data_IF_994135838007
#
_entry.id   IF_994135838007
#
_cell.length_a   1.000
_cell.length_b   1.000
_cell.length_c   1.000
_cell.angle_alpha   90.00
_cell.angle_beta   90.00
_cell.angle_gamma   90.00
#
_symmetry.space_group_name_H-M   'P 1'
#
loop_
_entity.id
_entity.type
_entity.pdbx_description
1 polymer ?
#
# COMPACT_ATOMS: atom_id res chain seq x y z
N UNK A 1 -21.98 10.89 -4.23
CA UNK A 1 -22.76 9.83 -5.60
C UNK A 1 -21.50 8.85 -6.12
N UNK A 2 -21.00 7.95 -6.08
CA UNK A 2 -20.36 7.14 -6.56
C UNK A 2 -20.36 6.35 -7.64
N UNK A 3 -21.40 6.48 -7.82
CA UNK A 3 -21.89 6.22 -9.51
C UNK A 3 -22.82 7.05 -10.08
N UNK A 4 -22.56 6.84 -11.13
CA UNK A 4 -23.94 7.83 -12.35
C UNK A 4 -25.27 6.95 -12.38
N UNK A 5 -26.13 7.61 -11.53
CA UNK A 5 -27.39 7.37 -11.58
C UNK A 5 -28.23 6.85 -12.90
N UNK A 6 -27.93 7.54 -13.82
CA UNK A 6 -28.21 7.50 -15.19
C UNK A 6 -27.67 5.64 -15.85
N UNK A 7 -26.05 5.52 -15.56
CA UNK A 7 -25.19 4.40 -15.96
C UNK A 7 -26.00 3.40 -15.46
N UNK A 8 -26.35 3.74 -14.11
CA UNK A 8 -27.24 2.55 -12.89
C UNK A 8 -28.48 2.38 -13.72
N UNK A 9 -29.36 3.16 -13.84
CA UNK A 9 -30.75 2.69 -14.77
C UNK A 9 -30.75 2.33 -15.87
N UNK A 10 -29.35 2.56 -16.51
CA UNK A 10 -29.04 2.00 -17.98
C UNK A 10 -28.85 0.57 -17.53
N UNK A 11 -28.33 -0.19 -16.79
CA UNK A 11 -27.70 -1.11 -16.10
C UNK A 11 -26.17 -1.68 -16.35
N UNK A 12 -25.70 -0.69 -16.49
CA UNK A 12 -24.01 -0.53 -17.00
C UNK A 12 -23.64 -1.15 -16.00
N UNK A 13 -23.37 -0.95 -14.39
CA UNK A 13 -23.25 -1.51 -13.18
C UNK A 13 -23.85 -2.98 -13.57
N UNK A 14 -23.97 -3.68 -14.29
CA UNK A 14 -24.67 -5.29 -13.62
C UNK A 14 -25.25 -5.42 -12.75
N UNK A 15 -25.65 -6.56 -12.25
CA UNK A 15 -26.21 -7.19 -10.81
C UNK A 15 -25.93 -5.78 -10.02
N UNK A 16 -24.49 -5.11 -9.53
CA UNK A 16 -24.39 -4.20 -8.73
C UNK A 16 -25.17 -2.96 -8.94
N UNK A 17 -25.21 -2.92 -10.15
CA UNK A 17 -26.56 -1.57 -10.34
C UNK A 17 -27.89 -1.95 -9.86
N UNK A 18 -28.28 -2.97 -9.99
CA UNK A 18 -30.10 -3.40 -9.72
C UNK A 18 -29.91 -3.49 -7.86
N UNK A 19 -28.94 -3.52 -7.09
CA UNK A 19 -28.57 -3.84 -5.91
C UNK A 19 -28.83 -2.45 -5.41
N UNK A 20 -27.87 -1.44 -5.98
CA UNK A 20 -27.81 -0.26 -5.73
C UNK A 20 -29.39 0.65 -6.05
N UNK A 21 -30.22 0.19 -7.01
CA UNK A 21 -31.87 0.65 -7.15
C UNK A 21 -32.77 0.72 -6.07
N UNK A 22 -32.30 -1.37 -5.65
CA UNK A 22 -32.94 -1.70 -4.29
C UNK A 22 -33.07 -1.06 -3.27
N UNK A 23 -31.83 -0.81 -3.09
CA UNK A 23 -31.57 0.20 -1.56
C UNK A 23 -32.03 1.10 -1.47
N UNK A 24 -31.82 2.10 -2.95
CA UNK A 24 -32.26 3.60 -2.92
C UNK A 24 -33.97 3.74 -2.71
N UNK A 25 -34.86 2.58 -3.53
CA UNK A 25 -36.28 2.65 -2.86
C UNK A 25 -36.84 2.04 -1.96
N UNK A 26 -35.50 1.68 -0.87
CA UNK A 26 -36.06 1.58 0.83
C UNK A 26 -35.72 2.79 1.92
N UNK A 27 -34.95 3.80 1.01
CA UNK A 27 -34.28 4.81 1.80
C UNK A 27 -33.04 4.13 2.80
N UNK A 28 -32.48 2.96 2.37
CA UNK A 28 -31.41 2.82 3.59
C UNK A 28 -30.05 3.05 3.31
N UNK A 29 -30.17 4.54 3.68
CA UNK A 29 -28.28 5.21 3.11
C UNK A 29 -27.27 4.59 3.85
N UNK A 30 -27.58 3.58 5.08
CA UNK A 30 -26.64 3.20 5.67
C UNK A 30 -26.28 1.74 5.03
N UNK A 31 -26.93 0.96 4.69
CA UNK A 31 -27.05 -0.71 3.93
C UNK A 31 -26.34 -0.01 2.27
N UNK A 32 -26.78 0.85 1.79
CA UNK A 32 -26.06 1.20 0.85
C UNK A 32 -24.03 1.69 1.20
N UNK A 33 -24.04 2.26 1.83
CA UNK A 33 -22.26 2.85 2.21
C UNK A 33 -22.05 1.37 3.16
N UNK A 34 -22.64 -0.12 3.54
CA UNK A 34 -21.84 -1.08 3.71
C UNK A 34 -21.78 -1.98 2.46
N UNK A 35 -23.20 -1.73 1.06
CA UNK A 35 -22.30 -2.34 0.49
C UNK A 35 -21.42 -2.12 -0.85
N UNK A 36 -20.91 -0.71 -0.42
CA UNK A 36 -20.01 -0.40 -1.02
C UNK A 36 -18.51 -0.40 -0.50
N UNK A 37 -18.67 -1.66 0.11
CA UNK A 37 -17.50 -3.02 0.58
C UNK A 37 -17.15 -3.45 -0.26
N UNK A 38 -15.50 -2.79 -0.83
CA UNK A 38 -14.87 -3.14 -1.94
C UNK A 38 -14.99 -4.68 -2.34
N UNK A 39 -15.34 -5.98 -1.41
CA UNK A 39 -15.26 -7.14 -2.14
C UNK A 39 -16.91 -7.39 -2.92
N UNK A 40 -17.57 -6.68 -2.40
CA UNK A 40 -19.06 -6.85 -3.18
C UNK A 40 -19.01 -5.81 -4.38
N UNK A 41 -18.30 -5.18 -4.65
CA UNK A 41 -17.81 -4.43 -5.92
C UNK A 41 -17.68 -5.28 -6.85
N UNK A 42 -16.39 -5.98 -6.64
CA UNK A 42 -16.07 -6.86 -7.78
C UNK A 42 -16.49 -7.99 -7.96
N UNK A 43 -17.36 -8.87 -7.02
CA UNK A 43 -17.91 -10.40 -6.93
C UNK A 43 -19.23 -9.72 -7.87
N UNK A 44 -19.71 -8.30 -8.01
CA UNK A 44 -20.86 -8.35 -8.47
C UNK A 44 -20.96 -7.29 -9.87
N UNK A 45 -19.56 -6.99 -10.38
CA UNK A 45 -19.39 -6.04 -11.45
C UNK A 45 -18.55 -7.06 -12.29
N UNK A 46 -18.22 -8.47 -11.62
CA UNK A 46 -18.03 -9.45 -12.78
C UNK A 46 -16.75 -8.93 -13.51
N UNK A 47 -15.68 -8.43 -13.13
CA UNK A 47 -14.54 -7.78 -13.58
C UNK A 47 -13.49 -9.19 -13.88
N UNK A 48 -12.59 -8.85 -14.94
CA UNK A 48 -11.78 -9.79 -15.54
C UNK A 48 -10.91 -10.03 -14.03
N UNK A 49 -10.38 -10.83 -13.77
CA UNK A 49 -9.89 -10.61 -12.63
C UNK A 49 -8.83 -11.96 -12.55
N UNK A 50 -7.36 -11.93 -12.90
CA UNK A 50 -6.47 -13.10 -12.73
C UNK A 50 -5.93 -13.09 -11.26
N UNK A 51 -6.43 -14.09 -10.20
CA UNK A 51 -5.43 -14.20 -8.91
C UNK A 51 -4.00 -14.50 -9.18
N UNK A 52 -3.34 -14.22 -7.64
CA UNK A 52 -2.38 -14.42 -8.21
C UNK A 52 -1.72 -15.55 -6.72
N UNK A 53 -2.77 -15.81 -6.09
CA UNK A 53 -2.64 -16.74 -5.35
C UNK A 53 -1.82 -16.34 -4.28
N UNK A 54 -1.61 -15.33 -3.68
CA UNK A 54 -0.35 -14.47 -2.88
C UNK A 54 -1.16 -15.09 -1.42
N UNK A 55 -0.53 -15.39 -0.54
CA UNK A 55 -1.28 -15.43 0.99
C UNK A 55 -0.90 -14.87 2.06
N UNK A 56 -0.31 -13.59 1.28
CA UNK A 56 0.53 -12.10 2.35
C UNK A 56 -0.40 -10.92 1.48
N UNK A 57 -1.41 -11.40 0.95
CA UNK A 57 -2.44 -10.31 0.36
C UNK A 57 -3.25 -10.50 -0.56
N UNK A 58 -4.46 -10.12 -0.59
CA UNK A 58 -5.79 -10.65 -1.93
C UNK A 58 -4.66 -9.81 -2.79
N UNK A 59 -3.99 -10.09 -3.80
CA UNK A 59 -3.35 -9.66 -4.72
C UNK A 59 -4.39 -10.25 -6.49
N UNK A 60 -4.67 -9.27 -6.95
CA UNK A 60 -4.94 -9.43 -8.42
C UNK A 60 -4.75 -9.06 -9.65
N UNK A 61 -4.65 -9.06 -11.15
CA UNK A 61 -4.52 -8.55 -12.30
C UNK A 61 -5.89 -8.31 -12.81
N UNK A 62 -6.07 -7.34 -13.36
CA UNK A 62 -7.28 -6.94 -13.74
C UNK A 62 -7.28 -6.60 -15.33
N UNK A 63 -7.64 -7.32 -16.41
CA UNK A 63 -7.42 -7.59 -17.87
C UNK A 63 -8.37 -6.09 -18.43
N UNK A 64 -9.10 -6.08 -17.89
CA UNK A 64 -9.67 -4.61 -18.00
C UNK A 64 -9.80 -3.55 -17.78
N UNK A 65 -8.96 -3.14 -16.60
CA UNK A 65 -8.26 -2.13 -16.14
C UNK A 65 -6.66 -1.73 -16.86
N UNK A 66 -6.33 -3.19 -17.12
CA UNK A 66 -4.44 -3.33 -16.92
C UNK A 66 -3.92 -2.82 -16.01
N UNK A 67 -4.16 -3.05 -14.75
CA UNK A 67 -3.62 -3.06 -13.59
C UNK A 67 -4.15 -3.83 -12.52
N UNK A 68 -2.95 -3.45 -11.62
CA UNK A 68 -2.93 -4.23 -10.27
C UNK A 68 -3.93 -4.11 -9.26
N UNK A 69 -4.77 -4.95 -8.87
CA UNK A 69 -5.90 -4.67 -7.69
C UNK A 69 -5.20 -5.56 -6.40
N UNK A 70 -5.20 -4.65 -5.28
CA UNK A 70 -4.85 -5.05 -3.95
C UNK A 70 -6.00 -5.03 -3.05
N UNK A 71 -6.68 -5.92 -2.71
CA UNK A 71 -7.94 -5.45 -1.42
C UNK A 71 -7.27 -5.30 0.04
N UNK A 72 -7.72 -4.36 0.69
CA UNK A 72 -7.01 -4.04 1.92
C UNK A 72 -7.73 -5.19 2.27
N UNK A 73 -6.75 -6.19 3.46
CA UNK A 73 -6.84 -6.92 4.52
C UNK A 73 -6.27 -6.32 5.85
N UNK A 74 -7.15 -6.55 6.60
CA UNK A 74 -7.11 -6.06 7.89
C UNK A 74 -5.71 -6.69 8.81
N UNK A 75 -5.04 -5.59 9.48
CA UNK A 75 -3.41 -5.94 9.90
C UNK A 75 -2.48 -6.61 8.44
N UNK A 76 -2.57 -6.09 7.12
CA UNK A 76 -1.28 -6.58 6.34
C UNK A 76 -1.28 -4.95 5.83
N UNK A 77 -1.04 -3.89 6.33
CA UNK A 77 -0.46 -3.10 5.78
C UNK A 77 0.69 -2.65 5.08
N UNK A 78 1.51 -3.37 6.25
CA UNK A 78 3.42 -3.78 5.34
C UNK A 78 3.17 -4.74 4.02
N UNK A 79 2.11 -5.47 3.94
CA UNK A 79 2.50 -6.10 2.88
C UNK A 79 1.55 -5.47 1.85
N UNK A 80 0.63 -4.97 1.79
CA UNK A 80 0.07 -3.83 0.75
C UNK A 80 0.68 -3.00 0.51
N UNK A 81 1.94 -2.35 1.27
CA UNK A 81 2.85 -1.04 1.27
C UNK A 81 3.68 -1.46 0.23
N UNK A 82 4.28 -3.07 0.57
CA UNK A 82 5.56 -4.06 -0.05
C UNK A 82 4.92 -4.01 -1.31
N UNK A 83 3.73 -4.57 -1.56
CA UNK A 83 3.37 -4.83 -2.67
C UNK A 83 3.18 -3.65 -4.03
N UNK A 84 2.25 -2.70 -3.61
CA UNK A 84 2.54 -1.15 -4.05
C UNK A 84 3.55 -0.97 -4.33
N UNK A 85 4.76 -1.42 -3.56
CA UNK A 85 6.25 -0.46 -3.99
C UNK A 85 6.52 -1.09 -5.69
N UNK A 86 6.46 -2.89 -4.82
CA UNK A 86 7.15 -3.94 -6.02
C UNK A 86 6.26 -3.28 -7.35
N UNK A 87 5.10 -3.34 -7.32
CA UNK A 87 4.18 -3.33 -8.98
C UNK A 87 4.39 -2.50 -9.54
N UNK A 88 4.00 -0.96 -8.55
CA UNK A 88 4.45 0.09 -9.34
C UNK A 88 5.93 0.60 -9.73
N UNK A 89 6.98 0.07 -9.15
CA UNK A 89 8.58 -0.30 -9.74
C UNK A 89 9.15 -1.06 -10.61
N UNK A 90 8.37 -2.09 -10.57
CA UNK A 90 9.06 -3.38 -11.80
C UNK A 90 8.35 -3.84 -12.69
N UNK A 91 7.00 -3.33 -12.21
CA UNK A 91 6.28 -3.96 -13.59
C UNK A 91 5.79 -2.82 -14.47
N UNK A 92 5.51 -1.52 -14.23
CA UNK A 92 5.23 -0.40 -15.13
C UNK A 92 3.59 -0.15 -15.56
N UNK A 93 2.63 -1.24 -14.59
CA UNK A 93 1.34 -1.07 -14.82
C UNK A 93 0.81 -0.40 -13.22
N UNK A 94 0.00 0.67 -12.92
CA UNK A 94 -0.84 1.29 -12.33
C UNK A 94 -1.40 0.05 -11.02
N UNK A 95 -1.11 0.57 -9.51
CA UNK A 95 -2.12 -0.54 -8.92
C UNK A 95 -3.25 0.65 -8.40
N UNK A 96 -4.02 -0.60 -8.16
CA UNK A 96 -5.32 0.59 -7.46
C UNK A 96 -5.80 -0.70 -6.10
N UNK A 97 -6.16 0.39 -5.14
CA UNK A 97 -6.62 -0.08 -3.50
C UNK A 97 -7.38 0.74 -3.16
N UNK A 98 -7.77 0.12 -2.27
CA UNK A 98 -8.66 0.95 -0.97
C UNK A 98 -8.25 1.09 0.05
N UNK A 99 -8.57 2.17 1.03
CA UNK A 99 -8.41 2.49 2.45
C UNK A 99 -9.56 1.55 3.54
N UNK A 100 -9.23 0.60 4.35
CA UNK A 100 -10.50 0.12 4.93
C UNK A 100 -11.20 1.21 5.46
N UNK A 101 -11.69 2.46 5.57
CA UNK A 101 -12.33 3.64 5.71
C UNK A 101 -13.01 4.04 4.49
N UNK A 102 -12.36 4.06 3.09
CA UNK A 102 -12.63 4.54 2.02
C UNK A 102 -14.48 3.92 1.81
N UNK A 103 -15.09 4.72 1.80
CA UNK A 103 -16.47 4.31 1.27
C UNK A 103 -16.70 4.61 -0.17
N UNK A 104 -15.58 3.94 -0.79
CA UNK A 104 -16.04 3.76 -2.32
C UNK A 104 -14.95 4.59 -3.11
N UNK A 105 -13.99 5.52 -2.54
CA UNK A 105 -12.76 6.17 -3.22
C UNK A 105 -11.75 4.65 -3.69
N UNK A 106 -11.77 4.65 -5.04
CA UNK A 106 -10.01 4.04 -5.00
C UNK A 106 -8.59 5.04 -4.91
N UNK A 107 -7.71 4.45 -4.06
CA UNK A 107 -6.39 4.51 -4.78
C UNK A 107 -5.78 4.40 -5.44
N UNK A 108 -4.90 5.18 -6.33
CA UNK A 108 -4.26 4.81 -7.63
C UNK A 108 -2.88 5.21 -7.43
N UNK A 109 -2.46 4.37 -7.41
CA UNK A 109 -0.87 4.41 -7.70
C UNK A 109 -0.25 4.13 -9.09
N UNK A 110 0.54 5.91 -9.47
CA UNK A 110 0.65 5.41 -10.63
C UNK A 110 2.27 4.57 -10.99
N UNK A 111 3.21 4.52 -12.21
CA UNK A 111 4.38 3.29 -12.23
C UNK A 111 5.14 4.48 -12.06
N UNK A 112 6.35 4.08 -11.44
CA UNK A 112 7.37 4.92 -11.22
C UNK A 112 8.88 4.27 -11.23
N UNK A 113 9.51 5.23 -11.84
CA UNK A 113 11.25 4.55 -12.37
C UNK A 113 12.46 4.26 -11.19
N UNK A 114 12.05 4.58 -9.90
CA UNK A 114 12.95 4.81 -9.36
C UNK A 114 12.50 4.68 -7.54
N UNK A 115 13.36 3.90 -7.24
CA UNK A 115 13.57 4.36 -5.74
C UNK A 115 13.55 5.69 -4.81
N UNK A 116 13.79 6.51 -5.61
CA UNK A 116 14.51 7.68 -5.57
C UNK A 116 13.08 8.58 -5.22
N UNK A 117 12.37 8.61 -6.28
CA UNK A 117 10.53 8.83 -6.66
C UNK A 117 10.17 8.51 -5.23
N UNK A 118 9.16 9.90 -5.09
CA UNK A 118 7.98 10.13 -4.15
C UNK A 118 6.71 8.95 -4.70
N UNK A 119 6.21 8.33 -3.73
CA UNK A 119 5.11 7.22 -4.48
C UNK A 119 3.66 8.18 -4.84
N UNK A 120 3.08 9.07 -5.96
CA UNK A 120 2.28 9.58 -6.36
C UNK A 120 1.08 8.67 -5.82
N UNK A 121 0.43 9.45 -5.07
CA UNK A 121 -1.19 8.87 -4.80
C UNK A 121 -2.18 9.82 -5.20
N UNK A 122 -3.01 9.59 -6.32
CA UNK A 122 -4.39 9.77 -6.01
C UNK A 122 -5.56 9.46 -5.82
N UNK A 123 -6.49 9.98 -6.01
CA UNK A 123 -7.90 9.35 -5.53
C UNK A 123 -8.89 8.91 -6.98
N UNK A 124 -9.64 8.08 -7.40
CA UNK A 124 -10.41 7.87 -8.56
C UNK A 124 -11.49 7.38 -7.92
N UNK A 125 -12.24 7.57 -8.85
CA UNK A 125 -14.21 7.21 -8.63
C UNK A 125 -14.10 5.70 -9.59
N UNK A 126 -14.98 4.96 -9.01
CA UNK A 126 -15.14 3.98 -10.33
C UNK A 126 -16.71 4.78 -11.41
N UNK A 127 -16.17 4.69 -12.42
CA UNK A 127 -17.51 5.25 -13.35
C UNK A 127 -17.28 4.51 -14.68
N UNK A 128 -18.70 4.48 -15.63
CA UNK A 128 -18.87 3.90 -17.08
C UNK A 128 -18.00 4.90 -17.38
N UNK A 129 -17.09 3.94 -18.09
CA UNK A 129 -16.62 4.75 -19.41
C UNK A 129 -17.09 4.58 -20.72
N UNK A 130 -17.47 5.22 -21.67
CA UNK A 130 -18.09 4.77 -22.66
C UNK A 130 -16.99 4.87 -23.43
N UNK A 131 -15.73 5.02 -23.74
CA UNK A 131 -14.89 4.83 -24.72
C UNK A 131 -14.55 3.26 -24.73
N UNK A 132 -14.30 3.29 -23.21
CA UNK A 132 -13.71 1.60 -22.67
C UNK A 132 -15.30 0.73 -22.71
N UNK A 133 -16.39 1.43 -22.88
CA UNK A 133 -17.61 0.13 -22.91
C UNK A 133 -17.37 -0.71 -21.50
N UNK A 134 -16.96 -0.17 -20.31
CA UNK A 134 -16.63 -1.01 -19.58
C UNK A 134 -16.70 -0.13 -17.85
N UNK A 135 -17.00 -1.02 -16.61
CA UNK A 135 -16.62 0.24 -15.33
C UNK A 135 -15.56 0.25 -15.48
N UNK A 136 -14.81 1.76 -14.91
CA UNK A 136 -13.04 2.04 -14.96
C UNK A 136 -12.99 2.64 -14.07
N UNK A 137 -11.56 3.35 -13.54
CA UNK A 137 -11.07 4.07 -12.71
C UNK A 137 -11.06 5.23 -13.29
N UNK A 138 -11.84 6.22 -12.59
CA UNK A 138 -11.73 7.74 -13.31
C UNK A 138 -10.95 8.74 -12.70
N UNK A 139 -9.55 9.46 -12.92
CA UNK A 139 -8.68 9.99 -11.77
C UNK A 139 -9.54 11.36 -11.41
N UNK A 140 -9.67 11.52 -10.17
CA UNK A 140 -10.23 12.84 -9.49
C UNK A 140 -9.31 14.06 -9.71
N UNK A 141 -9.31 15.11 -10.71
CA UNK A 141 -8.44 15.98 -10.45
C UNK A 141 -8.49 17.46 -9.44
N UNK A 142 -8.19 17.37 -8.53
CA UNK A 142 -8.18 18.54 -7.40
C UNK A 142 -7.19 19.28 -8.47
N UNK A 143 -8.10 20.39 -8.13
CA UNK A 143 -8.01 22.03 -8.14
C UNK A 143 -7.80 22.84 -7.14
N UNK A 144 -6.41 22.62 -6.68
CA UNK A 144 -5.99 23.32 -5.50
C UNK A 144 -7.09 24.98 -5.23
N UNK A 145 -7.05 25.26 -5.66
CA UNK A 145 -7.73 26.88 -6.25
C UNK A 145 -9.41 26.54 -6.13
N UNK A 146 -9.90 25.54 -6.41
CA UNK A 146 -11.53 25.69 -6.89
C UNK A 146 -12.18 24.53 -5.85
N UNK A 147 -12.66 25.49 -4.26
CA UNK A 147 -13.42 24.54 -3.55
C UNK A 147 -14.61 24.39 -4.50
N UNK A 148 -14.75 24.22 -5.44
CA UNK A 148 -15.90 23.24 -6.54
C UNK A 148 -15.20 22.09 -7.01
N UNK A 149 -15.92 21.03 -7.17
CA UNK A 149 -15.79 19.69 -7.33
C UNK A 149 -16.16 19.80 -8.90
N UNK A 150 -15.17 20.50 -9.84
CA UNK A 150 -15.38 20.57 -11.20
C UNK A 150 -15.54 19.45 -11.92
N UNK A 151 -16.73 18.48 -11.99
CA UNK A 151 -16.83 17.62 -12.27
C UNK A 151 -16.67 16.92 -13.82
N UNK A 152 -15.74 17.70 -14.23
CA UNK A 152 -16.18 18.46 -16.33
C UNK A 152 -15.22 17.58 -16.18
N UNK A 153 -13.87 17.69 -15.83
CA UNK A 153 -13.03 17.04 -16.44
C UNK A 153 -12.27 15.45 -15.60
N UNK A 154 -12.81 14.73 -15.17
CA UNK A 154 -11.96 13.70 -14.50
C UNK A 154 -12.26 12.50 -16.18
N UNK A 155 -10.92 12.58 -16.06
CA UNK A 155 -9.95 11.33 -17.23
C UNK A 155 -10.62 9.89 -16.54
N UNK A 156 -10.75 9.17 -17.77
CA UNK A 156 -10.65 7.90 -17.23
C UNK A 156 -8.68 7.03 -17.05
N UNK A 157 -8.60 6.90 -16.25
CA UNK A 157 -7.68 6.25 -15.96
C UNK A 157 -6.98 4.86 -17.24
N UNK A 158 -8.02 4.17 -17.57
CA UNK A 158 -7.60 2.93 -18.60
C UNK A 158 -7.33 3.83 -20.05
N UNK A 159 -8.40 4.77 -20.25
CA UNK A 159 -8.70 5.37 -21.84
C UNK A 159 -7.42 6.17 -21.77
N UNK A 160 -6.62 6.85 -20.81
CA UNK A 160 -5.06 7.64 -20.63
C UNK A 160 -4.17 6.52 -20.62
N UNK A 161 -4.28 5.50 -20.20
CA UNK A 161 -3.01 4.71 -20.66
C UNK A 161 -2.95 3.89 -21.44
N UNK A 162 -1.61 4.16 -21.89
CA UNK A 162 -1.51 3.34 -23.08
C UNK A 162 -1.53 2.22 -23.27
N UNK A 163 -2.60 1.33 -23.70
CA UNK A 163 -2.83 -0.27 -24.31
C UNK A 163 -1.56 -0.74 -24.63
N UNK A 164 -0.76 -1.17 -23.74
CA UNK A 164 0.33 -2.18 -23.94
C UNK A 164 -0.45 -3.45 -23.23
N UNK A 165 -0.57 -4.69 -24.22
CA UNK A 165 -1.39 -5.52 -23.41
C UNK A 165 -0.14 -6.27 -22.46
N UNK A 166 -0.42 -6.55 -21.21
CA UNK A 166 -0.07 -7.25 -20.18
C UNK A 166 0.81 -8.90 -21.02
N UNK A 167 2.02 -8.65 -20.98
CA UNK A 167 2.43 -10.01 -21.23
C UNK A 167 2.64 -11.17 -20.06
N UNK A 168 2.21 -12.04 -20.49
CA UNK A 168 1.01 -12.91 -19.66
C UNK A 168 3.02 -13.42 -18.86
N UNK A 169 4.07 -13.69 -18.99
CA UNK A 169 5.06 -13.68 -18.45
C UNK A 169 5.64 -12.75 -17.08
N UNK A 170 4.95 -11.61 -17.05
CA UNK A 170 4.84 -10.71 -16.10
C UNK A 170 3.56 -10.79 -15.17
N UNK A 171 2.39 -11.60 -15.27
CA UNK A 171 2.05 -12.09 -14.66
C UNK A 171 2.76 -13.49 -14.01
N UNK A 172 3.05 -14.26 -14.59
CA UNK A 172 3.71 -15.56 -13.93
C UNK A 172 4.90 -15.26 -12.84
N UNK A 173 5.54 -14.16 -12.76
CA UNK A 173 6.70 -13.69 -12.39
C UNK A 173 6.35 -13.28 -11.26
N UNK A 174 4.93 -12.36 -11.20
CA UNK A 174 4.42 -12.48 -9.94
C UNK A 174 3.56 -13.52 -8.86
N UNK A 175 3.23 -14.81 -9.66
CA UNK A 175 2.63 -16.00 -9.25
C UNK A 175 3.61 -16.34 -8.45
N UNK A 176 5.29 -16.15 -9.17
CA UNK A 176 6.50 -17.29 -8.84
C UNK A 176 6.80 -16.49 -7.49
N UNK A 177 6.99 -14.83 -7.20
CA UNK A 177 7.27 -14.36 -6.20
C UNK A 177 6.48 -14.65 -5.00
N UNK A 178 4.83 -14.55 -5.34
CA UNK A 178 3.86 -15.08 -4.44
C UNK A 178 4.29 -16.31 -4.14
N UNK A 179 4.67 -17.34 -4.26
CA UNK A 179 5.07 -18.54 -4.18
C UNK A 179 6.04 -18.86 -2.97
N UNK A 180 7.08 -17.96 -3.71
CA UNK A 180 8.96 -18.14 -2.86
C UNK A 180 8.29 -17.45 -1.66
N UNK A 181 7.46 -15.84 -1.16
CA UNK A 181 7.08 -15.31 -0.04
C UNK A 181 6.20 -16.94 0.74
N UNK A 182 5.10 -17.26 0.23
CA UNK A 182 4.51 -18.11 0.87
C UNK A 182 5.39 -19.94 1.43
N UNK A 183 6.52 -20.24 1.17
CA UNK A 183 7.35 -20.47 1.31
C UNK A 183 8.34 -20.26 2.31
N UNK A 184 8.58 -19.18 2.33
CA UNK A 184 9.39 -18.33 3.19
C UNK A 184 10.65 -18.89 3.58
N UNK A 185 11.23 -18.93 4.66
CA UNK A 185 12.48 -19.85 4.77
C UNK A 185 12.66 -21.36 4.28
N UNK A 186 11.60 -21.85 3.73
CA UNK A 186 12.00 -23.29 2.72
C UNK A 186 12.24 -22.92 1.41
N UNK A 187 11.90 -22.29 0.60
CA UNK A 187 12.15 -21.39 -0.82
C UNK A 187 13.68 -21.76 -0.94
N UNK A 188 14.31 -21.96 -2.14
CA UNK A 188 16.05 -21.70 -2.20
C UNK A 188 16.66 -20.31 -2.09
N UNK A 189 17.91 -20.62 -1.91
CA UNK A 189 18.37 -19.60 -2.29
C UNK A 189 18.21 -18.81 -3.15
N UNK A 190 18.08 -19.13 -4.74
CA UNK A 190 17.93 -19.01 -5.95
C UNK A 190 16.87 -18.27 -5.92
N UNK A 191 15.82 -18.46 -5.42
CA UNK A 191 14.43 -18.26 -5.50
C UNK A 191 14.65 -16.96 -4.69
N UNK A 192 14.73 -17.24 -3.53
CA UNK A 192 15.17 -15.50 -2.51
C UNK A 192 15.70 -14.57 -3.47
N UNK A 193 17.00 -14.72 -3.94
CA UNK A 193 17.37 -14.07 -4.88
C UNK A 193 16.57 -13.42 -6.07
N UNK A 194 16.12 -14.03 -6.41
CA UNK A 194 15.06 -12.96 -7.72
C UNK A 194 14.09 -12.27 -7.41
N UNK A 195 13.84 -12.14 -5.59
CA UNK A 195 12.89 -11.23 -5.16
C UNK A 195 13.91 -9.96 -4.63
N UNK A 196 12.69 -9.18 -5.52
CA UNK A 196 12.57 -7.43 -5.30
C UNK A 196 13.27 -7.50 -3.98
N UNK A 197 13.48 -5.82 -3.75
CA UNK A 197 14.22 -5.41 -2.21
C UNK A 197 12.81 -5.32 -1.75
N UNK A 198 11.61 -5.14 -2.05
CA UNK A 198 10.06 -5.01 -1.29
C UNK A 198 9.50 -6.33 -0.78
N UNK A 199 9.79 -7.35 -1.79
CA UNK A 199 9.04 -8.93 -1.52
C UNK A 199 10.68 -9.03 -0.74
N UNK A 200 11.51 -8.81 -0.20
CA UNK A 200 12.58 -9.68 0.37
C UNK A 200 12.32 -8.77 1.63
N UNK A 201 12.05 -7.40 1.53
CA UNK A 201 11.97 -6.68 3.09
C UNK A 201 10.66 -7.61 3.52
N UNK A 202 9.11 -8.04 2.54
CA UNK A 202 8.29 -8.30 3.28
C UNK A 202 8.55 -9.80 4.04
N UNK A 203 9.23 -10.65 3.29
CA UNK A 203 9.95 -12.03 3.75
C UNK A 203 10.55 -11.81 5.17
N UNK A 204 11.23 -10.65 5.08
CA UNK A 204 12.09 -10.55 6.59
C UNK A 204 10.80 -10.07 7.10
N UNK A 205 9.55 -9.43 7.08
CA UNK A 205 8.57 -9.10 8.27
C UNK A 205 8.07 -10.05 8.75
N UNK A 206 7.98 -11.07 7.52
CA UNK A 206 6.97 -12.39 7.88
C UNK A 206 7.42 -13.62 8.81
N UNK A 207 8.71 -13.14 9.25
CA UNK A 207 9.84 -13.79 10.19
C UNK A 207 9.72 -13.35 11.54
N UNK A 208 8.80 -12.49 11.68
CA UNK A 208 8.57 -11.65 13.11
C UNK A 208 7.82 -12.45 13.49
N UNK A 209 7.98 -12.12 15.12
CA UNK A 209 6.72 -13.35 15.95
C UNK A 209 5.15 -12.38 15.68
N UNK A 210 4.16 -12.89 15.41
CA UNK A 210 3.02 -12.54 14.72
C UNK A 210 2.31 -11.28 15.85
N UNK A 211 2.26 -11.69 16.46
CA UNK A 211 2.17 -10.65 17.86
C UNK A 211 3.11 -9.26 17.64
N UNK A 212 4.26 -9.11 17.64
CA UNK A 212 5.24 -8.52 17.58
C UNK A 212 4.61 -7.81 16.21
N UNK A 213 3.73 -8.21 15.00
CA UNK A 213 3.70 -7.63 14.07
C UNK A 213 2.63 -7.02 13.72
N UNK A 214 1.59 -7.42 14.71
CA UNK A 214 0.54 -6.92 14.36
C UNK A 214 0.21 -5.51 15.27
N UNK A 215 1.21 -5.55 16.12
CA UNK A 215 1.62 -4.45 16.76
C UNK A 215 2.03 -3.41 16.08
N UNK A 216 2.80 -3.64 14.75
CA UNK A 216 3.59 -2.63 14.15
C UNK A 216 3.01 -2.44 13.12
N UNK A 217 1.83 -3.12 12.67
CA UNK A 217 1.55 -2.98 11.15
C UNK A 217 1.12 -1.21 10.98
N UNK A 218 0.18 -1.13 12.02
CA UNK A 218 -0.06 0.53 12.54
C UNK A 218 1.53 1.81 12.42
N UNK A 219 2.09 1.29 12.09
CA UNK A 219 3.57 2.31 12.66
C UNK A 219 3.47 2.49 10.96
N UNK A 220 3.99 1.20 9.96
CA UNK A 220 4.27 1.24 8.04
C UNK A 220 3.04 1.58 7.43
N UNK A 221 2.80 2.72 8.14
CA UNK A 221 1.60 3.17 7.13
C UNK A 221 2.10 3.61 5.77
N UNK A 222 1.55 3.84 4.21
CA UNK A 222 2.08 4.62 3.37
C UNK A 222 2.31 5.79 4.24
N UNK A 223 3.42 6.62 4.27
CA UNK A 223 3.83 7.80 4.87
C UNK A 223 4.20 8.56 3.56
N UNK A 224 4.17 9.91 3.35
CA UNK A 224 4.67 11.00 2.50
C UNK A 224 6.29 10.97 2.13
N UNK A 225 6.74 9.99 1.45
CA UNK A 225 8.44 10.12 1.19
C UNK A 225 8.70 9.30 0.49
N UNK A 226 9.69 8.91 -0.12
CA UNK A 226 10.94 8.67 -0.90
C UNK A 226 10.64 6.91 -1.09
N UNK A 227 10.30 5.57 -1.61
CA UNK A 227 9.99 4.15 -1.87
C UNK A 227 11.43 3.87 -0.68
N UNK A 228 12.63 4.26 -1.34
CA UNK A 228 13.82 3.72 -1.20
C UNK A 228 13.92 4.16 0.64
N UNK A 229 13.34 5.12 1.30
CA UNK A 229 13.38 5.51 2.74
C UNK A 229 12.35 4.48 3.56
N UNK A 230 11.36 3.91 2.77
CA UNK A 230 10.51 3.33 3.47
C UNK A 230 11.09 1.70 3.63
N UNK A 231 11.39 1.74 2.88
CA UNK A 231 11.93 -0.08 2.84
C UNK A 231 12.93 -0.02 3.46
N UNK A 232 14.29 0.78 3.70
CA UNK A 232 15.70 1.10 4.36
C UNK A 232 14.91 1.00 5.84
N UNK A 233 13.98 1.39 5.87
CA UNK A 233 13.32 1.38 7.62
C UNK A 233 12.92 0.27 7.79
N UNK A 234 12.41 -0.23 6.92
CA UNK A 234 11.39 -1.77 7.37
C UNK A 234 12.79 -2.61 7.36
N UNK A 235 13.21 -2.55 6.67
CA UNK A 235 14.69 -3.72 6.61
C UNK A 235 15.94 -3.49 8.15
N UNK A 236 15.23 -2.58 7.96
CA UNK A 236 16.05 -2.12 9.46
C UNK A 236 15.74 -2.53 10.98
N UNK A 237 14.07 -2.03 11.00
CA UNK A 237 13.63 -2.77 12.26
C UNK A 237 13.63 -3.78 11.75
N UNK A 238 13.33 -4.78 10.88
CA UNK A 238 13.50 -6.60 10.83
C UNK A 238 14.47 -6.70 11.67
N UNK A 239 15.98 -6.40 11.09
CA UNK A 239 17.17 -7.00 11.57
C UNK A 239 17.01 -6.62 13.36
N UNK A 240 16.93 -5.48 13.36
CA UNK A 240 16.83 -4.64 14.62
C UNK A 240 16.17 -5.63 15.80
N UNK A 241 14.63 -6.04 15.90
CA UNK A 241 14.14 -6.92 15.79
C UNK A 241 15.12 -8.55 16.41
N UNK A 242 15.62 -8.79 15.68
CA UNK A 242 15.82 -10.34 15.58
C UNK A 242 16.93 -10.52 16.18
N UNK A 243 17.90 -9.05 16.35
CA UNK A 243 19.26 -9.39 16.79
C UNK A 243 18.82 -10.10 18.23
N UNK A 244 19.83 -10.80 19.20
CA UNK A 244 19.76 -11.03 20.77
C UNK A 244 21.10 -10.08 21.42
N UNK A 245 20.03 -9.69 22.78
CA UNK A 245 20.77 -8.67 23.55
C UNK A 245 21.80 -8.60 24.01
N UNK A 246 22.81 -9.98 23.69
CA UNK A 246 24.43 -9.86 23.89
C UNK A 246 25.33 -9.66 23.05
N UNK A 247 24.81 -9.17 21.96
CA UNK A 247 25.57 -8.84 20.61
C UNK A 247 24.87 -7.73 19.77
N UNK A 248 25.32 -7.27 18.82
CA UNK A 248 26.58 -6.30 18.57
C UNK A 248 26.12 -5.25 17.34
N UNK A 249 26.96 -3.82 17.88
CA UNK A 249 27.30 -3.30 16.94
C UNK A 249 26.38 -3.29 15.38
N UNK A 250 25.89 -2.60 15.08
CA UNK A 250 25.00 -2.43 13.57
C UNK A 250 25.89 -1.35 13.31
N UNK A 251 26.56 -1.28 11.57
CA UNK A 251 26.92 -0.58 10.99
C UNK A 251 26.11 -0.10 9.63
N UNK A 252 25.94 1.27 9.51
CA UNK A 252 25.57 1.49 8.13
C UNK A 252 25.57 1.10 6.76
N UNK A 253 27.12 1.11 6.65
CA UNK A 253 27.68 0.18 5.40
C UNK A 253 27.62 -1.23 5.11
N UNK A 254 27.76 -1.76 6.60
CA UNK A 254 27.42 -3.42 6.32
C UNK A 254 26.12 -3.65 6.10
N UNK A 255 24.91 -2.76 6.66
CA UNK A 255 23.92 -2.73 6.23
C UNK A 255 23.29 -2.56 4.80
N UNK A 256 23.98 -1.24 3.95
CA UNK A 256 23.80 -1.12 3.04
C UNK A 256 24.37 -1.76 1.98
N UNK A 257 25.53 -2.60 1.92
CA UNK A 257 26.33 -3.55 1.28
C UNK A 257 25.38 -5.35 1.80
N UNK A 258 24.82 -5.37 2.46
CA UNK A 258 24.08 -6.66 2.66
C UNK A 258 22.23 -6.32 2.02
N UNK A 259 21.80 -5.20 2.51
CA UNK A 259 20.71 -5.19 1.72
C UNK A 259 20.92 -5.21 0.15
N UNK A 260 21.95 -4.38 -0.24
CA UNK A 260 22.16 -4.22 -1.91
C UNK A 260 22.94 -5.53 -2.58
N UNK A 261 23.85 -5.66 -1.83
CA UNK A 261 24.90 -7.21 -2.20
C UNK A 261 24.26 -8.06 -2.53
N UNK A 262 23.81 -8.98 -1.12
CA UNK A 262 23.78 -10.43 -0.65
C UNK A 262 22.48 -10.83 -1.19
N UNK A 263 21.33 -9.96 -1.07
CA UNK A 263 19.61 -9.87 -1.01
C UNK A 263 19.20 -9.93 -2.48
N UNK A 264 19.67 -8.44 -2.92
CA UNK A 264 19.10 -7.97 -4.16
C UNK A 264 19.96 -7.60 -5.06
N UNK A 265 20.32 -8.31 -6.03
CA UNK A 265 21.19 -7.62 -6.84
C UNK A 265 20.64 -6.95 -8.13
N UNK A 266 19.24 -6.56 -8.37
CA UNK A 266 18.42 -5.91 -9.27
C UNK A 266 18.64 -4.78 -8.32
N UNK A 267 18.66 -4.41 -7.47
CA UNK A 267 18.70 -3.16 -6.83
C UNK A 267 19.80 -2.19 -7.83
N UNK A 268 20.65 -2.46 -7.82
CA UNK A 268 22.13 -1.95 -8.29
C UNK A 268 21.81 -1.84 -9.85
N UNK A 269 20.90 -1.66 -10.30
CA UNK A 269 20.14 -1.24 -11.90
C UNK A 269 19.39 -0.12 -11.64
N UNK A 270 18.82 -0.06 -10.59
CA UNK A 270 17.26 0.72 -9.74
C UNK A 270 18.21 1.75 -8.97
N UNK A 271 19.31 2.02 -8.22
CA UNK A 271 19.93 3.13 -7.54
C UNK A 271 21.23 2.89 -7.68
N UNK A 272 22.39 4.03 -7.51
CA UNK A 272 23.32 3.87 -7.11
C UNK A 272 23.86 3.36 -5.66
N UNK A 273 24.65 2.86 -5.19
CA UNK A 273 25.38 2.68 -3.75
C UNK A 273 25.17 4.15 -2.95
N UNK A 274 25.55 4.61 -3.29
CA UNK A 274 25.74 6.30 -2.50
C UNK A 274 24.24 6.76 -2.61
N UNK A 275 23.56 6.48 -2.89
CA UNK A 275 22.51 6.99 -2.75
C UNK A 275 21.37 6.07 -1.99
N UNK A 276 21.60 4.96 -2.09
CA UNK A 276 20.80 3.76 -1.35
C UNK A 276 21.71 3.84 0.44
N UNK A 277 22.88 3.81 0.04
CA UNK A 277 23.93 4.05 1.67
C UNK A 277 23.30 5.39 2.30
N UNK A 278 22.74 6.40 1.51
CA UNK A 278 22.07 7.52 2.13
C UNK A 278 20.50 7.10 2.85
N UNK A 279 19.66 6.48 2.35
CA UNK A 279 18.63 5.88 2.43
C UNK A 279 18.30 4.79 3.55
N UNK A 280 19.76 4.08 3.20
CA UNK A 280 19.74 3.51 4.76
C UNK A 280 20.28 4.32 5.76
N UNK A 281 21.09 5.00 6.05
CA UNK A 281 21.48 6.02 7.10
C UNK A 281 20.65 6.78 7.55
N UNK A 282 19.57 7.50 6.78
CA UNK A 282 18.06 7.79 7.50
C UNK A 282 17.57 7.04 7.98
N UNK A 283 17.28 5.82 7.77
CA UNK A 283 16.68 4.78 8.15
C UNK A 283 16.97 4.45 9.93
N UNK A 284 18.70 5.02 9.61
CA UNK A 284 19.47 4.90 11.38
C UNK A 284 18.78 5.77 12.10
N UNK A 285 18.88 6.97 11.45
CA UNK A 285 18.84 8.24 11.77
C UNK A 285 17.16 8.24 12.34
N UNK A 286 15.99 8.06 11.67
CA UNK A 286 15.08 7.35 12.46
C UNK A 286 14.97 6.83 13.55
N UNK A 287 15.27 6.11 14.00
CA UNK A 287 15.33 4.66 15.18
C UNK A 287 16.15 5.45 15.94
N UNK A 288 17.29 6.34 16.01
CA UNK A 288 18.09 7.41 16.69
C UNK A 288 17.34 7.79 17.32
N UNK A 289 16.88 9.18 16.21
CA UNK A 289 15.43 9.95 16.67
C UNK A 289 14.71 9.50 17.56
N UNK A 290 14.00 8.13 17.78
CA UNK A 290 13.41 7.25 18.68
C UNK A 290 13.63 6.72 19.36
N UNK A 291 14.53 7.37 19.69
CA UNK A 291 15.97 6.32 20.86
C UNK A 291 15.75 4.69 20.72
N UNK A 292 15.25 4.44 19.52
CA UNK A 292 15.28 3.05 19.18
C UNK A 292 16.70 2.44 19.55
N UNK A 293 17.43 2.88 19.05
CA UNK A 293 18.88 2.82 18.94
C UNK A 293 19.79 3.70 19.63
N UNK A 294 20.86 3.36 19.89
CA UNK A 294 22.13 4.54 20.20
C UNK A 294 23.30 4.38 19.56
N UNK A 295 23.93 5.41 19.36
CA UNK A 295 25.39 5.48 18.80
C UNK A 295 25.98 4.59 19.69
N UNK A 296 26.81 3.41 18.56
CA UNK A 296 28.38 2.61 19.00
C UNK A 296 29.35 3.77 19.53
N UNK A 297 30.86 2.71 19.72
CA UNK A 297 32.12 3.32 20.26
C UNK A 297 32.55 3.78 18.63
N UNK A 298 32.09 3.12 17.40
CA UNK A 298 32.53 3.93 16.08
C UNK A 298 31.50 4.88 15.73
N UNK A 299 32.30 5.55 14.57
CA UNK A 299 31.89 6.11 13.34
C UNK A 299 30.54 5.35 12.63
N UNK A 300 29.56 5.67 12.56
CA UNK A 300 28.14 5.13 11.78
C UNK A 300 28.10 3.67 12.13
N UNK A 301 28.05 3.30 13.51
CA UNK A 301 28.33 2.03 14.10
C UNK A 301 26.84 2.25 15.04
N UNK A 302 26.31 1.37 15.31
CA UNK A 302 24.65 1.82 16.21
C UNK A 302 24.54 0.38 17.33
N UNK A 303 24.21 0.41 18.84
CA UNK A 303 23.07 -0.53 19.32
C UNK A 303 21.80 -0.16 19.95
N UNK A 304 21.37 -1.42 19.75
CA UNK A 304 20.01 -1.24 20.84
C UNK A 304 20.11 -0.16 22.18
N UNK A 305 19.26 0.22 22.01
CA UNK A 305 19.10 0.74 23.52
C UNK A 305 18.63 -0.32 24.57
N UNK A 306 18.87 -0.23 25.82
CA UNK A 306 18.52 -1.18 26.90
C UNK A 306 17.07 -1.38 26.87
N UNK A 307 16.33 -0.21 26.96
CA UNK A 307 14.87 -0.01 26.97
C UNK A 307 14.08 -0.57 25.16
N UNK A 308 14.80 -1.29 24.85
CA UNK A 308 14.01 -1.29 23.29
C UNK A 308 13.09 -1.72 23.10
N UNK A 309 12.48 -2.97 23.80
CA UNK A 309 11.39 -3.35 23.82
C UNK A 309 10.23 -2.25 23.94
N UNK A 310 10.68 -1.42 25.76
CA UNK A 310 9.57 -0.41 26.25
C UNK A 310 9.35 0.25 25.28
N UNK A 311 10.37 1.29 24.58
CA UNK A 311 10.00 1.94 23.17
C UNK A 311 10.01 1.22 22.13
N UNK A 312 9.34 0.25 21.82
CA UNK A 312 8.95 -0.42 20.62
C UNK A 312 7.35 -0.10 20.91
N UNK A 313 6.82 -0.98 22.01
CA UNK A 313 5.28 -0.54 22.81
C UNK A 313 5.02 0.79 22.78
N UNK A 314 5.47 1.61 23.02
CA UNK A 314 5.18 3.43 22.98
C UNK A 314 5.22 3.77 22.23
N UNK A 315 6.25 3.67 20.94
CA UNK A 315 5.88 4.10 19.57
C UNK A 315 4.09 3.12 19.58
N UNK A 316 4.31 2.15 19.57
CA UNK A 316 3.17 1.19 19.07
C UNK A 316 1.79 1.94 19.71
N UNK A 317 2.17 2.54 20.93
CA UNK A 317 0.77 2.88 22.00
C UNK A 317 0.37 4.24 21.18
N UNK A 318 1.45 5.21 20.79
CA UNK A 318 1.16 6.34 20.40
C UNK A 318 0.78 6.52 19.21
N UNK A 319 0.85 5.58 18.36
CA UNK A 319 0.38 5.26 17.21
C UNK A 319 -1.06 5.05 17.28
N UNK A 320 -1.23 4.34 18.22
CA UNK A 320 -2.93 4.39 18.22
C UNK A 320 -3.96 5.06 19.07
N UNK A 321 -3.00 6.12 19.61
CA UNK A 321 -3.85 7.25 20.27
C UNK A 321 -3.65 8.10 19.31
N UNK A 322 -3.05 8.51 18.22
CA UNK A 322 -3.18 9.54 16.99
C UNK A 322 -4.29 9.18 16.56
N UNK A 323 -4.61 7.95 15.96
CA UNK A 323 -5.82 7.05 15.54
C UNK A 323 -7.24 7.37 16.31
N UNK A 324 -7.37 7.22 17.36
CA UNK A 324 -8.77 7.07 17.89
C UNK A 324 -9.15 8.71 18.44
N UNK A 325 -7.89 9.66 18.61
CA UNK A 325 -8.20 11.41 18.32
C UNK A 325 -8.91 11.70 16.55
N UNK A 326 -8.02 10.68 15.80
CA UNK A 326 -8.71 11.37 14.59
C UNK A 326 -10.05 10.88 14.51
N UNK A 327 -10.76 9.80 14.70
CA UNK A 327 -11.91 9.13 14.37
C UNK A 327 -12.62 10.25 15.51
N UNK A 328 -12.02 10.30 16.73
CA UNK A 328 -13.45 11.83 17.54
C UNK A 328 -13.09 13.08 16.62
N UNK A 329 -12.40 13.15 16.31
CA UNK A 329 -12.85 14.56 15.39
C UNK A 329 -13.55 14.58 14.10
N UNK A 330 -13.78 13.48 13.70
CA UNK A 330 -14.50 13.04 12.61
C UNK A 330 -16.45 13.15 13.28
N UNK A 331 -16.43 12.65 14.39
CA UNK A 331 -17.97 12.78 15.01
C UNK A 331 -18.35 14.21 15.50
N UNK A 332 -17.08 14.93 16.03
CA UNK A 332 -17.51 16.07 15.90
C UNK A 332 -17.61 16.90 14.87
N UNK A 333 -17.85 16.41 13.44
CA UNK A 333 -17.98 17.03 12.77
C UNK A 333 -19.39 16.55 11.58
N UNK A 334 -20.06 15.71 12.53
CA UNK A 334 -21.33 15.11 12.10
C UNK A 334 -22.53 15.47 12.80
N UNK A 335 -22.09 16.51 13.64
CA UNK A 335 -22.81 16.90 14.99
C UNK A 335 -24.38 17.68 13.88
N UNK A 336 -25.15 17.80 13.95
CA UNK A 336 -25.78 18.86 12.45
C UNK A 336 -25.88 20.26 13.95
N UNK A 337 -25.95 20.96 13.04
CA UNK A 337 -25.69 22.56 13.57
C UNK A 337 -27.51 22.57 13.44
N UNK A 338 -28.08 22.26 14.51
CA UNK A 338 -29.80 22.88 14.91
C UNK A 338 -29.57 24.48 14.72
N UNK A 339 -29.63 25.00 13.87
CA UNK A 339 -30.83 26.14 13.28
C UNK A 339 -32.08 26.02 13.87
N UNK A 340 -31.82 26.07 15.15
CA UNK A 340 -33.06 26.75 16.17
C UNK A 340 -32.88 28.12 16.29
N UNK A 341 -33.29 29.14 15.30
CA UNK A 341 -33.88 30.37 15.92
C UNK A 341 -34.51 31.06 14.69
N UNK A 342 -35.56 31.43 14.86
CA UNK A 342 -36.43 32.87 14.08
C UNK A 342 -36.99 32.57 12.90
#
# INVERSE_FOLDING_TARGET
MIYDALAVVKGKYKAFGQIILDLDKKGHIKKESSLVMTSSIFSKQEFDLIDIGDKTISLYWCSNWNGWIIYPTKNKKVAQLMWIYHLTVTTGYPVYTWREMDSGKLQYFKPVNSLKDAIGRDLCNLSYCKSCNIVTPFLLKFDAFASKLHRGNDECAVCSSVRTEIELTKIDIQIQFARTLSQGNQASNSDKKRLSIFLMALGRWNTIVEQQKQELEDYFRVRSGTIGYNVAHLLILTDLLKIEEKQHEFGIDEAATRYLDKWCPDLKERIDRESWRGMVAHGFNTWLQQKVIEKGNKKGIYKKTANFQEIIQQIILLNRSFESRSEDFKDLKRSPINHDSQ
#
